data_IF_136929261034
#
_entry.id   IF_136929261034
#
_cell.length_a   1.000
_cell.length_b   1.000
_cell.length_c   1.000
_cell.angle_alpha   90.00
_cell.angle_beta   90.00
_cell.angle_gamma   90.00
#
_symmetry.space_group_name_H-M   'P 1'
#
loop_
_entity.id
_entity.type
_entity.pdbx_description
1 polymer ?
#
# COMPACT_ATOMS: atom_id res chain seq x y z
N UNK A 1 8.76 10.10 6.49
CA UNK A 1 8.02 10.82 7.07
C UNK A 1 7.75 9.81 8.26
N UNK A 2 7.75 10.78 9.75
CA UNK A 2 7.25 10.27 11.04
C UNK A 2 6.37 8.69 10.67
N UNK A 3 5.55 9.11 10.61
CA UNK A 3 4.20 8.18 10.35
C UNK A 3 4.38 6.88 9.77
N UNK A 4 5.39 6.88 8.61
CA UNK A 4 5.76 5.44 7.91
C UNK A 4 7.17 4.88 8.29
N UNK A 5 8.13 5.36 9.16
CA UNK A 5 9.22 4.74 9.47
C UNK A 5 8.83 3.91 10.19
N UNK A 6 9.57 2.75 10.63
CA UNK A 6 10.03 1.35 11.54
C UNK A 6 11.02 1.59 12.60
N UNK A 7 12.00 2.80 12.14
CA UNK A 7 12.88 2.68 13.16
C UNK A 7 12.60 4.31 14.11
N UNK A 8 13.19 3.81 15.13
CA UNK A 8 12.94 4.73 16.34
C UNK A 8 13.86 5.97 16.07
N UNK A 9 14.73 6.07 15.21
CA UNK A 9 15.83 7.06 14.84
C UNK A 9 15.16 8.26 13.76
N UNK A 10 15.09 7.25 12.76
CA UNK A 10 14.57 8.05 11.84
C UNK A 10 12.94 8.61 12.51
N UNK A 11 11.66 7.72 13.23
CA UNK A 11 10.68 8.24 13.73
C UNK A 11 11.02 10.25 14.16
N UNK A 12 12.05 9.91 15.44
CA UNK A 12 12.19 10.62 15.68
C UNK A 12 12.91 12.39 15.29
N UNK A 13 13.78 11.73 13.92
CA UNK A 13 14.29 13.03 13.15
C UNK A 13 13.24 13.27 12.24
N UNK A 14 11.86 12.53 11.12
CA UNK A 14 11.07 13.37 10.88
C UNK A 14 9.92 13.85 12.11
N UNK A 15 10.24 13.09 13.02
CA UNK A 15 8.70 14.12 13.92
C UNK A 15 9.07 15.16 14.45
N UNK A 16 10.74 15.74 14.79
CA UNK A 16 11.44 16.87 14.95
C UNK A 16 11.21 17.81 13.97
N UNK A 17 11.49 17.45 12.70
CA UNK A 17 11.30 18.18 11.37
C UNK A 17 9.42 18.43 11.20
N UNK A 18 9.03 17.75 11.63
CA UNK A 18 7.59 17.83 11.44
C UNK A 18 6.84 18.86 12.43
N UNK A 19 7.10 18.68 13.25
CA UNK A 19 6.86 19.97 14.25
C UNK A 19 7.38 21.21 14.31
N UNK A 20 8.68 21.21 14.15
CA UNK A 20 9.95 22.78 13.42
C UNK A 20 9.28 23.07 12.43
N UNK A 21 8.40 22.49 10.85
CA UNK A 21 8.07 22.91 10.12
C UNK A 21 6.27 23.45 10.25
N UNK A 22 5.58 22.91 11.42
CA UNK A 22 4.18 22.55 11.52
C UNK A 22 3.86 23.81 12.77
N UNK A 23 4.65 23.63 13.42
CA UNK A 23 4.45 24.99 14.81
C UNK A 23 3.62 24.30 15.73
N UNK A 24 3.27 25.25 16.47
CA UNK A 24 2.64 24.95 17.87
C UNK A 24 1.81 24.12 17.33
N UNK A 25 0.51 24.37 16.29
CA UNK A 25 -0.48 23.57 16.53
C UNK A 25 -0.43 22.31 16.00
N UNK A 26 0.49 22.06 15.30
CA UNK A 26 1.19 20.69 14.62
C UNK A 26 1.33 19.73 16.02
N UNK A 27 1.89 20.85 17.09
CA UNK A 27 2.54 19.52 17.91
C UNK A 27 1.31 19.54 18.82
N UNK A 28 0.55 20.67 19.06
CA UNK A 28 -0.56 20.08 20.02
C UNK A 28 -1.92 18.84 19.78
N UNK A 29 -2.08 18.87 18.31
CA UNK A 29 -2.60 17.93 17.48
C UNK A 29 -2.18 16.36 17.78
N UNK A 30 -0.71 16.43 17.30
CA UNK A 30 0.11 15.67 17.44
C UNK A 30 -0.28 14.67 18.99
N UNK A 31 0.33 15.90 19.85
CA UNK A 31 0.02 15.20 21.43
C UNK A 31 -1.09 14.68 21.72
N UNK A 32 -2.30 15.51 21.03
CA UNK A 32 -3.95 14.67 21.61
C UNK A 32 -4.07 12.85 21.25
N UNK A 33 -3.02 12.80 20.13
CA UNK A 33 -3.31 11.44 19.31
C UNK A 33 -1.85 10.39 19.50
N UNK A 34 -2.62 9.32 20.37
CA UNK A 34 -1.15 8.44 20.80
C UNK A 34 -1.10 7.61 19.46
N UNK A 35 0.48 7.54 19.55
CA UNK A 35 1.08 7.48 18.01
C UNK A 35 0.98 5.82 17.79
N UNK A 36 0.63 5.16 18.57
CA UNK A 36 0.02 4.05 17.74
C UNK A 36 -1.04 3.81 16.88
N UNK A 37 -1.73 4.80 16.98
CA UNK A 37 -3.06 4.95 16.09
C UNK A 37 -2.15 5.43 14.59
N UNK A 38 -1.30 6.33 14.49
CA UNK A 38 -0.95 6.92 13.51
C UNK A 38 0.46 6.42 12.85
N UNK A 39 1.54 6.14 14.04
CA UNK A 39 2.76 5.57 13.45
C UNK A 39 3.11 4.20 13.52
N UNK A 40 4.10 3.91 12.23
CA UNK A 40 4.37 2.54 11.90
C UNK A 40 5.00 2.02 13.22
N UNK A 41 5.75 2.56 13.45
CA UNK A 41 7.16 2.45 14.40
C UNK A 41 5.82 1.54 16.19
N UNK A 42 4.78 2.17 16.22
CA UNK A 42 4.30 1.94 17.37
C UNK A 42 2.86 0.89 17.40
N UNK A 43 2.19 0.74 16.14
CA UNK A 43 1.26 0.17 15.68
C UNK A 43 1.45 -1.43 16.05
N UNK A 44 0.71 -1.81 16.80
CA UNK A 44 0.74 -3.13 17.27
C UNK A 44 0.67 -4.84 15.98
N UNK A 45 -0.61 -3.75 15.05
CA UNK A 45 -1.22 -4.69 14.53
C UNK A 45 -0.23 -4.78 12.97
N UNK A 46 -0.96 -5.42 12.16
CA UNK A 46 -0.60 -5.38 10.54
C UNK A 46 -1.60 -4.44 9.50
N UNK A 47 -1.01 -2.81 9.26
CA UNK A 47 -1.70 -2.21 8.34
C UNK A 47 -1.44 -2.52 6.22
N UNK A 48 -1.13 -3.72 6.72
CA UNK A 48 -0.75 -4.62 4.47
C UNK A 48 -0.33 -3.44 3.69
N UNK A 49 0.24 -2.25 4.29
CA UNK A 49 0.57 -1.13 3.67
C UNK A 49 -0.33 0.26 3.46
N UNK A 50 -1.47 -0.08 3.89
CA UNK A 50 -2.60 1.22 3.73
C UNK A 50 -2.82 1.90 5.31
N UNK A 51 -2.62 3.41 4.78
CA UNK A 51 -2.67 4.05 5.59
C UNK A 51 -3.65 5.18 5.64
N UNK A 52 -4.38 5.16 4.31
CA UNK A 52 -5.65 6.28 4.18
C UNK A 52 -6.79 5.39 4.01
N UNK A 53 -8.05 5.51 4.35
CA UNK A 53 -9.08 4.99 3.58
C UNK A 53 -9.31 5.66 2.51
N UNK A 54 -9.29 5.01 1.26
CA UNK A 54 -9.83 5.58 0.33
C UNK A 54 -10.60 6.41 -0.06
N UNK A 55 -12.12 6.77 1.09
CA UNK A 55 -13.18 7.59 1.08
C UNK A 55 -13.16 8.91 1.72
N UNK A 56 -11.87 9.21 1.55
CA UNK A 56 -11.80 11.09 1.04
C UNK A 56 -12.11 11.86 0.05
N UNK A 57 -12.13 10.85 -0.88
CA UNK A 57 -12.83 11.38 -2.34
C UNK A 57 -14.50 11.89 -2.55
N UNK A 58 -15.26 11.36 -1.24
CA UNK A 58 -16.63 11.57 -1.91
C UNK A 58 -17.18 13.22 -1.17
N UNK A 59 -16.12 14.22 -1.51
CA UNK A 59 -16.15 15.27 -1.07
C UNK A 59 -17.03 15.94 -2.22
N UNK A 60 -18.25 16.06 -2.22
CA UNK A 60 -19.27 17.10 -3.35
C UNK A 60 -20.47 16.91 -3.31
N UNK A 61 -21.01 17.81 -3.00
CA UNK A 61 -22.49 17.29 -3.01
C UNK A 61 -23.03 16.76 -4.05
N UNK A 62 -24.04 15.25 -3.63
CA UNK A 62 -24.85 14.68 -4.04
C UNK A 62 -25.74 13.86 -4.01
N UNK A 63 -27.05 13.78 -4.38
CA UNK A 63 -28.22 13.14 -3.52
C UNK A 63 -27.88 11.56 -3.15
N UNK A 64 -27.84 11.48 -1.93
CA UNK A 64 -27.68 10.04 -1.17
C UNK A 64 -27.76 8.74 -2.06
N UNK A 65 -28.48 8.25 -3.06
CA UNK A 65 -29.16 7.93 -4.02
C UNK A 65 -27.94 7.64 -5.02
N UNK A 66 -27.76 8.70 -5.66
CA UNK A 66 -26.83 8.61 -6.40
C UNK A 66 -25.93 8.02 -6.50
N UNK A 67 -24.61 8.66 -5.12
CA UNK A 67 -23.77 8.35 -4.12
C UNK A 67 -23.83 6.82 -4.17
N UNK A 68 -24.90 6.53 -3.60
CA UNK A 68 -24.84 4.73 -3.45
C UNK A 68 -24.94 3.73 -4.88
N UNK A 69 -25.52 4.33 -5.51
CA UNK A 69 -25.63 3.97 -7.11
C UNK A 69 -24.10 3.97 -7.37
N UNK A 70 -23.40 4.73 -7.44
CA UNK A 70 -21.98 5.31 -8.56
C UNK A 70 -20.86 4.66 -7.50
N UNK A 71 -20.99 4.33 -6.47
CA UNK A 71 -20.51 3.35 -5.36
C UNK A 71 -20.61 1.90 -5.56
N UNK A 72 -21.72 1.24 -5.88
CA UNK A 72 -22.42 0.38 -6.14
C UNK A 72 -21.35 -0.12 -7.64
N UNK A 73 -21.62 1.13 -8.89
CA UNK A 73 -21.36 0.74 -9.75
C UNK A 73 -19.48 0.23 -10.35
N UNK A 74 -18.75 1.37 -9.16
CA UNK A 74 -17.44 0.96 -8.89
C UNK A 74 -17.13 -0.40 -8.39
N UNK A 75 -17.36 -1.06 -7.20
CA UNK A 75 -17.46 -2.15 -6.54
C UNK A 75 -18.02 -3.09 -7.34
N UNK A 76 -19.01 -2.91 -8.23
CA UNK A 76 -19.35 -4.11 -8.97
C UNK A 76 -18.52 -4.07 -10.02
N UNK A 77 -17.88 -3.26 -10.70
CA UNK A 77 -16.63 -2.85 -12.05
C UNK A 77 -15.66 -3.88 -11.47
N UNK A 78 -15.23 -3.30 -10.23
CA UNK A 78 -13.71 -3.57 -9.43
C UNK A 78 -14.08 -4.97 -8.85
N UNK A 79 -14.46 -5.52 -8.45
CA UNK A 79 -15.18 -7.39 -8.20
C UNK A 79 -14.87 -8.27 -9.65
N UNK A 80 -15.99 -7.26 -10.83
CA UNK A 80 -15.46 -8.33 -11.66
C UNK A 80 -14.43 -8.35 -12.59
N UNK A 81 -13.72 -6.88 -12.42
CA UNK A 81 -12.46 -7.49 -12.99
C UNK A 81 -10.99 -7.89 -11.85
N UNK A 82 -11.20 -8.16 -11.07
CA UNK A 82 -10.38 -8.81 -10.37
C UNK A 82 -10.93 -9.97 -10.37
N UNK A 83 -12.42 -10.20 -10.48
CA UNK A 83 -12.37 -11.85 -10.43
C UNK A 83 -11.96 -12.57 -11.85
N UNK A 84 -11.93 -11.23 -12.56
CA UNK A 84 -11.32 -12.41 -14.15
C UNK A 84 -10.08 -12.29 -14.06
N UNK A 85 -9.01 -11.52 -13.83
CA UNK A 85 -7.51 -11.55 -13.59
C UNK A 85 -7.39 -12.61 -13.17
N UNK A 86 -8.04 -12.63 -11.67
CA UNK A 86 -7.55 -13.77 -10.37
C UNK A 86 -7.59 -15.28 -11.55
N UNK A 87 -8.94 -15.40 -12.42
CA UNK A 87 -8.55 -16.65 -13.12
C UNK A 87 -7.60 -17.38 -14.38
N UNK A 88 -6.70 -16.25 -14.54
CA UNK A 88 -5.62 -16.31 -15.21
C UNK A 88 -4.49 -16.74 -14.07
N UNK A 89 -4.03 -16.80 -12.71
CA UNK A 89 -3.29 -17.00 -11.84
C UNK A 89 -3.35 -18.57 -11.76
N UNK A 90 -2.24 -18.82 -11.83
CA UNK A 90 -1.98 -20.21 -11.67
C UNK A 90 -0.42 -20.55 -10.30
N UNK A 91 -0.20 -19.32 -9.96
CA UNK A 91 0.38 -19.03 -8.83
C UNK A 91 -0.47 -19.70 -7.32
N UNK A 92 1.09 -19.79 -6.02
CA UNK A 92 0.27 -19.65 -4.83
C UNK A 92 0.19 -18.25 -4.57
N UNK A 93 1.09 -17.90 -4.17
CA UNK A 93 0.58 -16.27 -4.12
C UNK A 93 0.21 -15.10 -4.98
N UNK A 94 -0.31 -14.04 -5.18
CA UNK A 94 -0.82 -13.19 -5.86
C UNK A 94 0.05 -12.50 -6.50
N UNK A 95 0.25 -12.65 -8.02
CA UNK A 95 1.49 -12.09 -9.39
C UNK A 95 2.02 -10.63 -8.52
N UNK A 96 1.76 -10.02 -7.99
CA UNK A 96 2.12 -8.96 -7.39
C UNK A 96 3.40 -8.74 -6.14
N UNK A 97 2.54 -9.73 -5.25
CA UNK A 97 3.30 -10.64 -3.87
C UNK A 97 4.52 -11.06 -4.56
N UNK A 98 4.33 -12.06 -5.45
CA UNK A 98 5.51 -12.86 -6.09
C UNK A 98 6.39 -12.15 -6.77
N UNK A 99 5.98 -11.12 -7.19
CA UNK A 99 7.22 -9.80 -8.16
C UNK A 99 7.76 -8.92 -6.87
N UNK A 100 7.05 -8.81 -5.72
CA UNK A 100 7.80 -8.19 -4.33
C UNK A 100 9.04 -9.17 -3.83
N UNK A 101 8.46 -10.26 -3.58
CA UNK A 101 9.29 -11.04 -3.05
C UNK A 101 10.67 -11.73 -3.91
N UNK A 102 10.05 -11.89 -5.53
CA UNK A 102 11.72 -11.51 -6.06
C UNK A 102 12.40 -10.38 -6.10
N UNK A 103 11.97 -9.38 -5.71
CA UNK A 103 12.29 -7.94 -5.79
C UNK A 103 13.71 -8.14 -4.37
N UNK A 104 13.25 -8.83 -3.48
CA UNK A 104 13.25 -9.01 -1.75
C UNK A 104 14.62 -9.82 -1.89
N UNK A 105 14.05 -10.90 -3.01
CA UNK A 105 15.44 -11.93 -3.51
C UNK A 105 16.51 -11.22 -3.50
N UNK A 106 16.23 -10.33 -5.04
CA UNK A 106 17.40 -9.92 -5.12
C UNK A 106 18.58 -8.53 -4.80
N UNK A 107 17.27 -7.66 -3.93
CA UNK A 107 18.20 -6.85 -2.55
C UNK A 107 19.20 -7.61 -1.70
N UNK A 108 19.16 -8.81 -1.18
CA UNK A 108 19.26 -9.46 -0.55
C UNK A 108 20.39 -10.46 -0.58
N UNK A 109 20.33 -11.11 -1.97
CA UNK A 109 21.52 -11.94 -2.85
C UNK A 109 22.97 -11.75 -2.49
N UNK A 110 23.21 -10.49 -1.67
CA UNK A 110 24.66 -9.98 -1.44
C UNK A 110 25.24 -10.21 0.22
N UNK A 111 24.08 -10.24 1.02
CA UNK A 111 24.36 -10.39 2.48
C UNK A 111 24.93 -11.69 3.01
N UNK A 112 25.38 -11.69 3.69
CA UNK A 112 25.46 -12.74 4.76
C UNK A 112 25.07 -12.67 5.71
N UNK A 113 24.57 -13.92 6.27
CA UNK A 113 23.99 -14.40 7.95
C UNK A 113 24.99 -15.39 8.68
N UNK A 114 24.45 -14.73 9.89
CA UNK A 114 24.65 -15.77 10.51
C UNK A 114 23.82 -16.82 11.56
N UNK A 115 23.65 -17.79 11.84
CA UNK A 115 22.23 -18.43 12.46
C UNK A 115 23.00 -18.51 14.07
N UNK A 116 22.14 -17.76 14.95
CA UNK A 116 22.18 -17.49 16.07
C UNK A 116 21.68 -18.97 17.00
N UNK A 117 20.67 -18.91 16.72
CA UNK A 117 19.49 -20.38 17.23
C UNK A 117 18.49 -20.68 16.51
N UNK A 118 18.02 -22.36 16.30
CA UNK A 118 17.21 -22.52 15.36
C UNK A 118 16.54 -21.75 14.03
N UNK A 119 15.69 -20.47 14.47
CA UNK A 119 15.07 -19.74 13.59
C UNK A 119 15.28 -18.51 13.36
N UNK A 120 16.69 -18.10 14.23
CA UNK A 120 16.93 -17.01 14.63
C UNK A 120 18.15 -16.69 13.99
N UNK A 121 17.99 -16.16 13.02
CA UNK A 121 19.37 -15.32 12.27
C UNK A 121 19.98 -13.54 12.39
N UNK A 122 20.97 -13.35 12.37
CA UNK A 122 21.94 -12.21 12.17
C UNK A 122 22.22 -12.04 10.97
N UNK A 123 21.47 -10.85 10.04
CA UNK A 123 21.70 -10.38 8.49
C UNK A 123 22.71 -9.49 8.73
N UNK A 124 24.26 -9.43 8.00
CA UNK A 124 24.97 -8.62 8.33
C UNK A 124 24.47 -7.62 7.16
N UNK A 125 24.11 -6.40 7.33
CA UNK A 125 23.93 -5.44 6.35
C UNK A 125 24.12 -4.08 7.45
N UNK A 126 24.33 -3.19 6.73
CA UNK A 126 24.38 -1.79 8.01
C UNK A 126 23.24 -0.89 7.91
N UNK A 127 22.32 -0.65 8.93
CA UNK A 127 23.12 -1.53 10.62
C UNK A 127 22.84 -3.22 10.23
N UNK A 128 23.09 -4.09 11.09
CA UNK A 128 22.74 -5.38 10.88
C UNK A 128 21.05 -5.75 11.66
N UNK A 129 20.74 -6.81 11.24
CA UNK A 129 19.60 -6.75 11.26
C UNK A 129 18.95 -8.31 12.23
N UNK A 130 18.37 -8.62 12.91
CA UNK A 130 17.81 -9.73 13.93
C UNK A 130 16.50 -10.36 13.26
N UNK A 131 16.45 -11.37 12.47
CA UNK A 131 15.55 -12.66 11.83
C UNK A 131 15.49 -13.33 12.90
N UNK A 132 13.77 -13.66 13.34
CA UNK A 132 13.44 -14.66 14.09
C UNK A 132 11.96 -15.20 12.76
N UNK A 133 12.43 -16.18 12.06
CA UNK A 133 11.39 -16.86 11.41
C UNK A 133 10.47 -17.75 11.77
N UNK A 134 10.21 -18.07 13.37
CA UNK A 134 9.62 -18.71 13.95
C UNK A 134 8.62 -17.58 14.23
N UNK A 135 9.03 -16.32 14.87
CA UNK A 135 8.01 -15.36 15.00
C UNK A 135 7.70 -14.12 13.96
N UNK A 136 8.03 -14.86 13.24
CA UNK A 136 8.10 -13.63 11.98
C UNK A 136 7.83 -12.45 12.11
N UNK A 137 9.04 -12.34 12.82
CA UNK A 137 10.00 -10.98 13.19
C UNK A 137 11.47 -10.51 12.37
N UNK A 138 11.19 -9.48 12.23
CA UNK A 138 12.36 -8.57 11.31
C UNK A 138 12.47 -7.44 12.35
N UNK A 139 13.85 -7.04 12.39
CA UNK A 139 14.10 -5.67 13.32
C UNK A 139 14.62 -4.77 12.85
N UNK A 140 14.08 -4.86 11.51
CA UNK A 140 13.27 -3.85 10.44
C UNK A 140 12.72 -3.45 10.93
N UNK A 141 11.32 -3.95 11.02
CA UNK A 141 10.02 -4.03 11.43
C UNK A 141 8.97 -3.86 9.86
N UNK A 142 9.87 -4.28 9.23
CA UNK A 142 9.13 -3.79 7.39
C UNK A 142 8.43 -5.02 7.46
N UNK A 143 8.31 -6.58 8.03
CA UNK A 143 7.86 -8.11 8.04
C UNK A 143 6.26 -7.79 8.52
N UNK A 144 6.66 -7.00 9.70
CA UNK A 144 5.38 -7.15 10.23
C UNK A 144 4.37 -6.19 10.25
N UNK A 145 5.33 -4.81 9.67
CA UNK A 145 4.11 -3.80 9.05
C UNK A 145 3.22 -4.36 7.77
N UNK A 146 4.34 -4.96 6.86
CA UNK A 146 3.78 -5.53 5.31
C UNK A 146 3.01 -6.80 5.48
N UNK A 147 3.07 -7.80 6.44
CA UNK A 147 2.79 -8.60 6.38
C UNK A 147 3.15 -9.67 5.77
N UNK A 148 4.36 -9.27 5.28
CA UNK A 148 5.10 -10.08 4.09
C UNK A 148 6.85 -10.22 4.38
N UNK A 149 7.67 -11.01 4.45
CA UNK A 149 8.94 -11.00 4.40
C UNK A 149 9.53 -9.85 3.87
N UNK A 150 10.30 -9.19 4.59
CA UNK A 150 11.17 -8.23 4.13
C UNK A 150 12.47 -8.87 3.43
N UNK A 151 13.29 -8.36 2.77
CA UNK A 151 14.77 -8.75 2.00
C UNK A 151 15.54 -9.33 3.37
N UNK A 152 15.75 -8.72 4.24
CA UNK A 152 16.48 -9.59 5.51
C UNK A 152 15.90 -10.93 5.68
N UNK A 153 14.41 -10.82 5.73
CA UNK A 153 13.85 -12.20 5.95
C UNK A 153 13.56 -12.99 4.83
N UNK A 154 13.84 -12.57 3.88
CA UNK A 154 13.69 -13.63 2.28
C UNK A 154 14.96 -14.11 2.62
N UNK A 155 16.18 -13.43 2.65
CA UNK A 155 17.43 -14.45 3.04
C UNK A 155 17.57 -14.98 4.37
N UNK A 156 17.19 -15.07 4.99
CA UNK A 156 17.18 -16.06 6.27
C UNK A 156 16.57 -16.77 5.81
N UNK A 157 15.53 -17.26 4.93
CA UNK A 157 14.42 -18.22 4.73
C UNK A 157 15.44 -18.98 3.99
N UNK A 158 15.81 -18.69 2.96
CA UNK A 158 16.58 -19.48 2.10
C UNK A 158 17.59 -20.09 2.47
N UNK A 159 18.00 -19.85 4.15
CA UNK A 159 19.18 -20.82 4.62
C UNK A 159 18.27 -21.51 5.28
N UNK A 160 17.00 -22.17 5.26
CA UNK A 160 16.59 -23.14 5.65
C UNK A 160 15.37 -24.14 4.47
N UNK A 161 15.01 -24.86 4.80
CA UNK A 161 14.70 -25.79 4.00
C UNK A 161 12.83 -25.23 4.05
N UNK A 162 12.29 -24.84 4.58
CA UNK A 162 10.91 -23.67 4.22
C UNK A 162 10.63 -23.36 3.01
N UNK A 163 9.48 -23.31 2.43
CA UNK A 163 9.35 -22.45 1.25
C UNK A 163 8.43 -21.28 1.95
N UNK A 164 9.16 -19.59 1.15
CA UNK A 164 8.61 -18.65 1.43
C UNK A 164 6.89 -17.98 1.63
N UNK A 165 6.36 -19.20 0.85
CA UNK A 165 4.88 -18.86 0.80
C UNK A 165 4.42 -19.10 2.48
N UNK A 166 4.89 -19.93 3.00
CA UNK A 166 4.58 -19.95 4.54
C UNK A 166 4.60 -19.06 5.75
N UNK A 167 5.68 -18.09 5.22
CA UNK A 167 6.06 -16.72 6.03
C UNK A 167 5.20 -15.58 5.45
N UNK A 168 4.21 -15.60 4.57
CA UNK A 168 3.41 -14.90 3.59
C UNK A 168 2.13 -14.52 4.69
N UNK A 169 1.67 -13.43 5.06
CA UNK A 169 -0.36 -13.73 5.54
C UNK A 169 -0.90 -14.57 4.35
N UNK A 170 -1.76 -14.76 5.05
CA UNK A 170 -2.62 -15.92 3.98
C UNK A 170 -3.62 -14.79 3.50
N UNK A 171 -3.69 -13.57 4.10
CA UNK A 171 -4.33 -12.85 2.98
C UNK A 171 -4.26 -12.30 1.32
N UNK A 172 -2.82 -12.80 0.80
CA UNK A 172 -1.39 -12.67 0.05
C UNK A 172 -1.82 -13.61 -0.87
N UNK A 173 -2.55 -14.96 -0.60
CA UNK A 173 -2.67 -15.92 -1.54
C UNK A 173 -3.32 -15.38 -2.76
N UNK A 174 -3.48 -16.56 -3.64
CA UNK A 174 -4.25 -16.51 -5.12
C UNK A 174 -5.47 -16.90 -4.59
N UNK A 175 -5.32 -17.91 -3.33
CA UNK A 175 -6.33 -19.16 -3.26
C UNK A 175 -7.23 -17.68 -2.36
N UNK A 176 -6.94 -17.03 -1.20
CA UNK A 176 -7.60 -16.02 -0.53
C UNK A 176 -8.17 -14.85 -1.70
N UNK A 177 -7.56 -14.55 -2.41
CA UNK A 177 -8.09 -13.71 -3.32
C UNK A 177 -9.20 -13.78 -3.69
N UNK A 178 -9.02 -15.45 -4.83
CA UNK A 178 -10.45 -15.75 -5.46
C UNK A 178 -11.77 -16.20 -4.92
N UNK A 179 -11.12 -16.88 -3.40
CA UNK A 179 -12.42 -16.51 -2.56
C UNK A 179 -12.87 -15.34 -2.18
N UNK A 180 -12.20 -14.12 -2.28
CA UNK A 180 -12.53 -12.46 -1.91
C UNK A 180 -13.37 -12.36 -3.23
N UNK A 181 -13.15 -12.50 -4.13
CA UNK A 181 -13.85 -11.59 -5.39
C UNK A 181 -14.41 -12.95 -5.94
N UNK A 182 -14.99 -14.05 -5.41
CA UNK A 182 -15.71 -14.92 -6.01
C UNK A 182 -17.26 -14.98 -6.01
N UNK A 183 -17.67 -13.66 -5.36
CA UNK A 183 -19.14 -13.14 -5.37
C UNK A 183 -19.67 -11.74 -5.97
N UNK A 184 -20.70 -12.13 -7.16
CA UNK A 184 -20.74 -10.86 -7.67
C UNK A 184 -21.80 -10.04 -7.05
N UNK A 185 -21.66 -8.81 -7.09
CA UNK A 185 -22.55 -7.64 -6.97
C UNK A 185 -23.42 -7.42 -7.74
N UNK A 186 -24.73 -8.12 -7.49
CA UNK A 186 -25.77 -8.19 -8.72
C UNK A 186 -26.37 -6.76 -9.35
N UNK A 187 -26.35 -6.98 -10.70
CA UNK A 187 -27.81 -5.53 -10.84
C UNK A 187 -28.68 -5.32 -10.38
N UNK A 188 -29.02 -3.96 -9.76
CA UNK A 188 -30.02 -3.84 -9.60
C UNK A 188 -30.64 -2.77 -10.69
N UNK A 189 -31.75 -2.81 -11.06
CA UNK A 189 -32.22 -2.76 -12.30
C UNK A 189 -33.08 -1.36 -11.46
N UNK A 190 -33.33 -0.52 -11.90
CA UNK A 190 -33.44 0.89 -11.96
C UNK A 190 -34.85 0.70 -12.47
N UNK A 191 -35.93 0.01 -11.54
CA UNK A 191 -37.22 0.17 -11.34
C UNK A 191 -37.52 2.22 -11.42
N UNK A 192 -38.20 3.32 -12.66
CA UNK A 192 -38.52 3.85 -11.89
C UNK A 192 -38.12 5.05 -11.26
N UNK A 193 -37.26 6.13 -11.19
CA UNK A 193 -36.90 7.37 -10.50
C UNK A 193 -38.18 7.24 -9.66
N UNK A 194 -38.18 7.48 -8.30
CA UNK A 194 -39.22 8.19 -7.80
C UNK A 194 -39.20 9.78 -7.80
N UNK A 195 -40.43 9.99 -8.68
CA UNK A 195 -40.79 11.75 -8.28
C UNK A 195 -39.78 12.12 -7.28
N UNK A 196 -39.46 13.64 -7.75
CA UNK A 196 -39.01 14.92 -6.58
C UNK A 196 -39.23 14.36 -5.21
N UNK A 197 -37.85 14.53 -4.44
CA UNK A 197 -37.74 14.50 -3.76
C UNK A 197 -37.53 15.27 -2.97
N UNK A 198 -39.04 15.41 -2.04
CA UNK A 198 -39.26 16.90 -1.04
C UNK A 198 -37.84 17.16 -0.73
N UNK A 199 -37.52 18.34 -0.02
CA UNK A 199 -36.77 19.09 0.45
C UNK A 199 -35.89 18.65 1.45
N UNK A 200 -36.81 18.03 2.58
CA UNK A 200 -37.14 17.64 3.83
C UNK A 200 -35.45 16.27 3.95
N UNK A 201 -35.24 15.74 2.59
CA UNK A 201 -34.26 14.82 2.78
C UNK A 201 -32.99 15.26 1.95
N UNK A 202 -32.88 16.83 1.80
CA UNK A 202 -31.46 16.52 1.23
C UNK A 202 -30.13 16.91 2.64
N UNK A 203 -29.65 16.28 2.68
CA UNK A 203 -28.49 16.39 4.13
C UNK A 203 -27.50 17.43 3.25
N UNK A 204 -27.73 18.42 3.88
CA UNK A 204 -26.59 19.80 3.45
C UNK A 204 -25.35 19.25 3.52
N UNK A 205 -24.80 19.79 1.92
CA UNK A 205 -23.12 19.43 2.73
C UNK A 205 -22.35 20.45 3.45
N UNK A 206 -21.56 19.94 4.71
CA UNK A 206 -20.74 20.69 5.52
C UNK A 206 -19.92 21.98 4.64
N UNK A 207 -20.67 23.16 5.57
CA UNK A 207 -19.72 24.54 5.01
C UNK A 207 -18.48 24.36 5.10
N UNK A 208 -17.91 23.95 4.11
CA UNK A 208 -16.18 23.87 3.54
C UNK A 208 -15.81 25.52 2.74
N UNK A 209 -15.09 26.06 3.39
CA UNK A 209 -14.54 27.47 2.78
C UNK A 209 -13.97 26.98 2.10
N UNK A 210 -14.02 26.93 0.38
CA UNK A 210 -12.87 26.59 -0.50
C UNK A 210 -11.94 27.45 -0.41
N UNK A 211 -10.19 27.06 -0.18
CA UNK A 211 -9.61 28.46 0.34
C UNK A 211 -9.11 28.99 -1.22
N UNK A 212 -8.74 29.68 -1.32
CA UNK A 212 -8.65 31.17 -2.28
C UNK A 212 -7.13 30.49 -3.18
N UNK A 213 -7.75 30.16 -4.48
CA UNK A 213 -7.03 29.12 -5.36
C UNK A 213 -7.25 28.42 -6.53
N UNK A 214 -6.90 27.67 -7.52
CA UNK A 214 -7.07 26.86 -8.28
C UNK A 214 -6.97 25.32 -7.63
N UNK A 215 -8.09 24.83 -7.25
CA UNK A 215 -8.43 23.56 -6.59
C UNK A 215 -7.37 22.18 -7.47
N UNK A 216 -7.13 21.69 -6.77
CA UNK A 216 -5.78 20.41 -6.95
C UNK A 216 -6.55 19.78 -7.94
N UNK A 217 -6.61 19.52 -9.32
CA UNK A 217 -6.91 18.32 -10.00
C UNK A 217 -6.49 17.40 -9.48
N UNK A 218 -5.03 16.97 -9.41
CA UNK A 218 -4.22 15.95 -9.24
C UNK A 218 -4.48 16.03 -7.41
N UNK A 219 -4.28 14.30 -7.10
CA UNK A 219 -5.04 13.75 -6.07
C UNK A 219 -2.90 14.01 -5.20
N UNK A 220 -2.87 14.69 -4.07
CA UNK A 220 -1.12 14.80 -3.46
C UNK A 220 -1.23 12.76 -3.20
N UNK A 221 -0.17 13.02 -4.14
CA UNK A 221 0.43 11.22 -4.03
C UNK A 221 1.24 10.82 -2.61
N UNK A 222 0.42 9.57 -1.91
CA UNK A 222 1.08 9.39 -0.66
C UNK A 222 2.60 9.01 -0.94
N UNK A 223 3.46 9.17 0.09
CA UNK A 223 4.90 8.68 -0.01
C UNK A 223 5.19 7.36 0.28
N UNK A 224 5.41 6.80 -0.55
CA UNK A 224 6.03 5.38 -1.26
C UNK A 224 5.35 4.77 -2.57
N UNK A 225 4.38 5.55 -3.32
CA UNK A 225 4.30 4.95 -4.43
C UNK A 225 5.58 5.64 -5.46
N UNK A 226 6.12 4.61 -5.91
CA UNK A 226 7.93 5.02 -6.82
C UNK A 226 6.05 5.21 -8.14
N UNK A 227 6.11 6.54 -8.56
CA UNK A 227 5.95 7.34 -9.55
C UNK A 227 6.87 6.89 -10.93
N UNK A 228 6.85 5.98 -11.81
CA UNK A 228 7.29 5.79 -12.52
C UNK A 228 7.31 7.37 -13.61
N UNK A 229 8.45 8.21 -13.68
CA UNK A 229 8.27 9.36 -14.56
C UNK A 229 8.74 9.00 -16.16
N UNK A 230 7.71 9.44 -16.73
CA UNK A 230 8.45 9.46 -18.34
C UNK A 230 9.28 9.90 -18.48
N UNK A 231 10.50 9.66 -19.48
CA UNK A 231 11.69 9.86 -19.96
C UNK A 231 11.95 9.74 -21.09
N UNK A 232 12.38 11.42 -21.66
CA UNK A 232 13.11 10.89 -23.00
C UNK A 232 14.06 9.43 -23.37
N UNK A 233 13.56 8.43 -24.36
CA UNK A 233 14.29 7.82 -24.50
C UNK A 233 15.36 7.88 -25.39
N UNK A 234 16.82 7.35 -25.55
CA UNK A 234 18.01 7.69 -26.04
C UNK A 234 18.01 7.05 -27.24
N UNK A 235 17.04 5.87 -27.59
CA UNK A 235 17.13 5.69 -28.51
C UNK A 235 15.89 6.04 -29.30
N UNK A 236 14.99 6.04 -28.77
CA UNK A 236 13.79 5.83 -29.93
C UNK A 236 13.45 7.11 -30.17
N UNK A 237 14.04 8.05 -28.96
CA UNK A 237 13.25 9.71 -29.10
C UNK A 237 11.96 9.62 -28.69
N UNK A 238 11.81 9.17 -28.26
CA UNK A 238 10.08 8.89 -27.82
C UNK A 238 10.01 8.69 -26.32
N UNK A 239 8.71 10.44 -25.77
CA UNK A 239 8.49 10.15 -24.27
C UNK A 239 8.21 8.86 -23.04
N UNK A 240 8.98 8.22 -23.16
CA UNK A 240 8.46 6.65 -22.50
C UNK A 240 8.77 6.28 -21.21
N UNK A 241 8.54 5.10 -20.64
CA UNK A 241 8.85 4.89 -19.60
C UNK A 241 10.01 3.97 -19.19
N UNK A 242 10.58 3.65 -20.19
CA UNK A 242 11.29 2.45 -20.47
C UNK A 242 12.91 3.53 -20.72
N UNK A 243 14.36 3.05 -20.37
CA UNK A 243 15.59 3.78 -20.98
C UNK A 243 16.35 3.11 -22.39
N UNK A 244 17.19 3.53 -23.08
CA UNK A 244 17.96 3.07 -23.60
C UNK A 244 18.30 1.74 -23.72
N UNK A 245 18.79 1.21 -22.34
CA UNK A 245 18.82 0.00 -22.23
C UNK A 245 18.31 -1.43 -22.41
N UNK A 246 17.09 -0.79 -22.23
CA UNK A 246 15.63 -1.52 -22.41
C UNK A 246 14.53 -1.18 -23.32
N UNK A 247 15.02 -0.45 -24.36
CA UNK A 247 14.04 -0.22 -25.66
C UNK A 247 14.28 -0.92 -26.66
N UNK A 248 13.33 -1.66 -26.73
CA UNK A 248 12.81 -2.68 -28.39
C UNK A 248 13.21 -2.26 -29.63
N UNK A 249 13.09 -0.80 -29.55
CA UNK A 249 13.37 -0.73 -31.01
C UNK A 249 15.19 -0.78 -31.60
N UNK A 250 14.52 -1.35 -33.13
CA UNK A 250 15.79 -1.73 -33.79
C UNK A 250 16.61 -0.21 -34.18
N UNK A 251 17.44 -0.34 -33.98
CA UNK A 251 18.98 0.87 -34.55
C UNK A 251 19.11 0.56 -36.04
N UNK A 252 18.38 2.03 -36.33
CA UNK A 252 18.84 2.13 -37.66
C UNK A 252 20.17 3.08 -37.66
#
# INVERSE_FOLDING_TARGET
MCAYTTSKEEFYKYFSLLINNGGPHVKEFLSSIPPEHWANLYFFGQRYREMTSALAGLGSMFNAYYCYDMIRIKLMKMMSDRHEICKTWNTTLCPEIEKEISECFQNGRIWSLTKSFDLVFEVHTNPSHIVDLGRWYCSCGLWRMKGLPCAHAVCAIQRTDFQIHQFVDVHFTTTYFKATYSHAINPVPMFDKPVVIPSEGLIEAPTTKIGRGRPKTKRIESAGKVVKKARLCGRCNKFVFHNKKTCSEVLH
#
